data_IF_931866307386
#
_entry.id   IF_931866307386
#
_cell.length_a   1.000
_cell.length_b   1.000
_cell.length_c   1.000
_cell.angle_alpha   90.00
_cell.angle_beta   90.00
_cell.angle_gamma   90.00
#
_symmetry.space_group_name_H-M   'P 1'
#
loop_
_entity.id
_entity.type
_entity.pdbx_description
1 polymer ?
#
# COMPACT_ATOMS: atom_id res chain seq x y z
N UNK A 1 -10.02 8.56 -1.23
CA UNK A 1 -10.83 9.20 -2.01
C UNK A 1 -12.43 8.90 -1.62
N UNK A 2 -13.23 8.10 -2.32
CA UNK A 2 -14.33 8.25 -2.41
C UNK A 2 -15.13 8.04 -0.82
N UNK A 3 -14.76 6.99 0.08
CA UNK A 3 -14.72 6.81 1.42
C UNK A 3 -15.32 8.50 2.21
N UNK A 4 -14.14 9.17 2.33
CA UNK A 4 -13.67 10.26 2.94
C UNK A 4 -14.52 11.55 2.10
N UNK A 5 -14.96 11.29 0.82
CA UNK A 5 -15.90 12.39 0.60
C UNK A 5 -17.43 12.08 1.09
N UNK A 6 -17.29 10.42 1.14
CA UNK A 6 -18.69 10.00 2.09
C UNK A 6 -18.77 10.74 3.16
N UNK A 7 -17.71 10.62 3.94
CA UNK A 7 -17.58 10.83 5.68
C UNK A 7 -17.67 12.28 5.31
N UNK A 8 -16.89 13.69 5.03
CA UNK A 8 -17.10 14.64 4.51
C UNK A 8 -18.84 15.24 4.26
N UNK A 9 -19.74 14.41 3.55
CA UNK A 9 -20.73 14.82 3.21
C UNK A 9 -21.46 14.56 4.08
N UNK A 10 -21.27 13.57 4.99
CA UNK A 10 -22.13 13.09 6.46
C UNK A 10 -22.07 14.34 7.13
N UNK A 11 -20.72 14.94 7.33
CA UNK A 11 -20.36 16.03 8.60
C UNK A 11 -20.72 17.42 8.05
N UNK A 12 -21.02 17.36 6.80
CA UNK A 12 -21.84 19.21 6.16
C UNK A 12 -22.88 18.74 5.63
N UNK A 13 -23.83 19.19 5.86
CA UNK A 13 -25.05 19.48 5.11
C UNK A 13 -24.99 20.65 3.76
N UNK A 14 -23.55 21.06 3.43
CA UNK A 14 -23.24 21.48 2.02
C UNK A 14 -22.06 21.77 2.32
N UNK A 15 -21.57 20.73 1.06
CA UNK A 15 -20.32 20.46 0.96
C UNK A 15 -19.67 22.33 -0.46
N UNK A 16 -18.59 23.19 -0.06
CA UNK A 16 -18.66 23.89 -0.94
C UNK A 16 -17.18 23.55 -1.79
N UNK A 17 -16.93 23.90 -2.80
CA UNK A 17 -16.02 23.90 -3.82
C UNK A 17 -14.26 24.08 -3.38
N UNK A 18 -14.70 24.93 -2.30
CA UNK A 18 -12.93 24.83 -1.15
C UNK A 18 -12.83 23.60 -0.46
N UNK A 19 -13.60 22.89 0.18
CA UNK A 19 -13.88 21.88 0.71
C UNK A 19 -13.46 20.71 0.13
N UNK A 20 -13.89 20.64 -1.00
CA UNK A 20 -13.39 19.39 -2.17
C UNK A 20 -12.09 19.68 -2.62
N UNK A 21 -11.67 20.94 -2.59
CA UNK A 21 -10.27 21.81 -3.20
C UNK A 21 -9.30 20.69 -2.29
N UNK A 22 -9.79 21.29 -0.90
CA UNK A 22 -8.94 20.85 0.30
C UNK A 22 -8.53 19.50 0.42
N UNK A 23 -9.84 18.42 0.23
CA UNK A 23 -9.32 17.16 0.11
C UNK A 23 -8.46 16.52 -1.07
N UNK A 24 -8.71 17.42 -2.11
CA UNK A 24 -7.81 17.08 -3.21
C UNK A 24 -6.01 16.92 -2.97
N UNK A 25 -6.04 18.26 -2.89
CA UNK A 25 -4.93 18.93 -1.87
C UNK A 25 -3.66 18.44 -1.22
N UNK A 26 -4.86 17.67 0.02
CA UNK A 26 -4.36 16.88 1.02
C UNK A 26 -4.16 15.20 0.33
N UNK A 27 -5.03 14.78 -0.28
CA UNK A 27 -4.55 13.86 -1.11
C UNK A 27 -3.30 13.91 -2.35
N UNK A 28 -3.12 14.93 -2.77
CA UNK A 28 -1.90 15.25 -3.90
C UNK A 28 -0.75 16.05 -3.12
N UNK A 29 -0.86 16.21 -1.86
CA UNK A 29 -0.19 16.42 -0.04
C UNK A 29 0.57 15.33 0.41
N UNK A 30 -0.54 14.19 0.74
CA UNK A 30 -0.19 13.10 0.86
C UNK A 30 0.90 11.84 -0.30
N UNK A 31 0.07 12.73 -1.46
CA UNK A 31 1.19 11.43 -2.65
C UNK A 31 2.01 11.92 -3.07
N UNK A 32 2.75 13.73 -2.53
CA UNK A 32 3.58 13.70 -3.25
C UNK A 32 5.02 13.73 -1.75
N UNK A 33 4.56 13.14 -1.06
CA UNK A 33 5.54 12.75 0.04
C UNK A 33 5.62 11.15 0.05
N UNK A 34 5.04 10.55 -0.75
CA UNK A 34 5.40 9.11 -0.60
C UNK A 34 6.34 8.56 -1.64
N UNK A 35 7.99 8.28 -0.81
CA UNK A 35 9.24 8.09 -1.84
C UNK A 35 8.66 6.78 -2.25
N UNK A 36 7.84 5.80 -2.02
CA UNK A 36 7.30 4.84 -2.72
C UNK A 36 5.86 4.97 -3.04
N UNK A 37 5.60 4.45 -4.69
CA UNK A 37 4.27 4.76 -5.08
C UNK A 37 4.33 3.32 -6.08
N UNK A 38 3.02 2.51 -5.81
CA UNK A 38 2.48 1.51 -7.08
C UNK A 38 2.15 2.23 -8.09
N UNK A 39 2.69 2.07 -9.32
CA UNK A 39 2.52 2.57 -10.47
C UNK A 39 1.81 1.57 -11.62
N UNK A 40 2.03 0.18 -11.97
CA UNK A 40 1.86 -0.97 -12.68
C UNK A 40 2.18 -2.17 -11.71
N UNK A 41 1.30 -3.01 -12.26
CA UNK A 41 1.54 -4.40 -11.47
C UNK A 41 0.70 -5.88 -12.56
N UNK A 42 1.36 -6.14 -12.76
CA UNK A 42 1.32 -7.76 -13.35
C UNK A 42 1.64 -9.05 -13.17
N UNK A 43 0.94 -10.20 -12.78
CA UNK A 43 1.07 -10.95 -11.95
C UNK A 43 0.64 -12.29 -12.57
N UNK A 44 1.64 -13.29 -12.88
CA UNK A 44 0.83 -14.44 -13.26
C UNK A 44 1.23 -15.50 -12.52
N UNK A 45 0.08 -16.75 -11.91
CA UNK A 45 0.56 -17.48 -11.30
C UNK A 45 -0.59 -19.05 -12.16
N UNK A 46 -0.26 -20.42 -12.04
CA UNK A 46 -0.41 -21.61 -12.82
C UNK A 46 -0.80 -22.61 -11.57
N UNK A 47 -1.61 -22.96 -11.22
CA UNK A 47 -1.82 -24.34 -10.52
C UNK A 47 -1.14 -25.40 -10.93
N UNK A 48 -0.09 -26.05 -10.27
CA UNK A 48 0.39 -27.41 -11.02
C UNK A 48 1.91 -26.91 -11.83
N UNK A 49 1.74 -25.84 -12.61
CA UNK A 49 2.75 -25.53 -13.48
C UNK A 49 3.77 -24.19 -13.28
N UNK A 50 4.75 -24.42 -13.65
CA UNK A 50 5.81 -22.85 -13.68
C UNK A 50 5.54 -22.34 -11.72
N UNK A 51 6.80 -21.39 -11.21
CA UNK A 51 6.93 -20.74 -10.64
C UNK A 51 5.99 -19.40 -10.59
N UNK A 52 5.04 -18.88 -9.68
CA UNK A 52 4.28 -17.48 -9.79
C UNK A 52 5.62 -16.47 -10.12
N UNK A 53 4.84 -15.99 -11.14
CA UNK A 53 5.62 -14.59 -11.31
C UNK A 53 4.97 -13.17 -11.31
N UNK A 54 6.17 -12.15 -10.95
CA UNK A 54 5.38 -11.10 -11.02
C UNK A 54 6.74 -9.67 -11.69
N UNK A 55 5.45 -8.94 -12.22
CA UNK A 55 5.91 -7.59 -12.56
C UNK A 55 5.55 -6.90 -12.05
N UNK A 56 6.50 -5.79 -11.22
CA UNK A 56 6.46 -4.54 -10.59
C UNK A 56 6.65 -2.98 -11.18
N UNK A 57 5.87 -2.11 -11.06
CA UNK A 57 6.87 -1.12 -11.96
C UNK A 57 5.77 -0.19 -10.62
N UNK A 58 7.11 0.26 -9.97
CA UNK A 58 7.16 1.81 -8.83
C UNK A 58 7.68 2.56 -8.98
N UNK A 59 7.44 3.94 -8.06
CA UNK A 59 8.24 5.17 -7.99
C UNK A 59 9.40 4.75 -7.11
N UNK A 60 10.49 5.10 -7.18
CA UNK A 60 11.85 5.23 -6.30
C UNK A 60 12.00 6.41 -5.90
N UNK A 61 11.58 7.66 -4.89
CA UNK A 61 11.48 9.08 -5.40
C UNK A 61 10.87 9.52 -6.87
N UNK A 62 11.37 9.85 -7.15
CA UNK A 62 11.25 10.40 -8.28
C UNK A 62 11.44 9.53 -10.06
N UNK A 63 12.10 8.58 -9.62
CA UNK A 63 12.35 7.53 -10.29
C UNK A 63 11.90 6.41 -10.61
N UNK A 64 11.00 6.29 -12.32
CA UNK A 64 10.19 4.84 -12.02
C UNK A 64 10.88 3.87 -12.47
N UNK A 65 10.66 2.34 -11.49
CA UNK A 65 11.06 1.49 -11.69
C UNK A 65 10.43 0.45 -12.20
N UNK A 66 11.02 -0.52 -12.56
CA UNK A 66 10.67 -1.97 -13.43
C UNK A 66 11.44 -2.75 -12.88
N UNK A 67 10.52 -4.02 -12.39
CA UNK A 67 11.18 -4.91 -11.39
C UNK A 67 10.73 -6.37 -12.10
N UNK A 68 11.06 -7.66 -11.71
CA UNK A 68 10.61 -8.44 -12.02
C UNK A 68 10.90 -9.82 -10.81
N UNK A 69 10.25 -10.99 -10.75
CA UNK A 69 10.62 -11.86 -9.63
C UNK A 69 9.68 -13.16 -9.93
N UNK A 70 10.22 -14.69 -9.47
CA UNK A 70 9.94 -15.16 -8.86
C UNK A 70 9.57 -15.74 -7.03
N UNK A 71 8.28 -16.06 -7.10
CA UNK A 71 8.10 -16.65 -5.67
C UNK A 71 7.37 -17.96 -5.20
N UNK A 72 7.48 -18.26 -4.29
CA UNK A 72 6.17 -19.33 -3.95
C UNK A 72 4.76 -19.32 -4.11
N UNK A 73 4.21 -17.68 -4.38
CA UNK A 73 2.85 -17.30 -4.48
C UNK A 73 3.25 -15.94 -5.38
N UNK A 74 1.73 -15.81 -5.81
CA UNK A 74 1.59 -14.23 -6.26
C UNK A 74 2.01 -13.13 -5.75
N UNK A 75 2.08 -13.36 -3.82
CA UNK A 75 2.36 -11.95 -3.12
C UNK A 75 3.69 -12.05 -3.36
N UNK A 76 4.10 -13.32 -3.09
CA UNK A 76 5.63 -13.90 -2.33
C UNK A 76 6.48 -13.20 -3.78
N UNK A 77 6.13 -13.33 -4.83
CA UNK A 77 6.86 -12.55 -6.20
C UNK A 77 6.49 -11.28 -6.37
N UNK A 78 5.57 -10.84 -5.91
CA UNK A 78 5.86 -8.98 -6.08
C UNK A 78 6.52 -8.83 -4.68
N UNK A 79 6.48 -9.28 -3.12
CA UNK A 79 7.44 -8.65 -2.22
C UNK A 79 8.85 -8.97 -2.66
N UNK A 80 9.19 -9.94 -3.41
CA UNK A 80 10.58 -10.01 -3.65
C UNK A 80 10.91 -9.07 -4.93
N UNK A 81 10.12 -9.05 -5.88
CA UNK A 81 10.41 -7.83 -7.05
C UNK A 81 10.81 -6.28 -6.34
N UNK A 82 9.85 -6.21 -5.73
CA UNK A 82 9.88 -5.20 -4.55
C UNK A 82 11.36 -4.98 -3.88
N UNK A 83 11.20 -5.87 -3.00
CA UNK A 83 12.70 -6.20 -2.04
C UNK A 83 14.09 -6.03 -3.12
N UNK A 84 13.99 -6.77 -3.67
CA UNK A 84 15.45 -6.88 -5.50
C UNK A 84 16.02 -5.55 -5.36
N UNK A 85 14.83 -4.18 -5.47
CA UNK A 85 15.34 -3.25 -5.90
C UNK A 85 15.56 -2.60 -4.68
N UNK A 86 14.47 -2.19 -3.38
CA UNK A 86 14.64 -1.52 -2.26
C UNK A 86 16.11 -1.70 -1.18
N UNK A 87 15.86 -3.15 -1.05
CA UNK A 87 17.00 -4.04 0.29
C UNK A 87 16.75 -3.25 1.21
N UNK A 88 15.68 -3.36 1.54
CA UNK A 88 15.33 -2.74 3.00
C UNK A 88 15.79 -3.63 3.98
N UNK A 89 16.17 -4.54 3.92
CA UNK A 89 16.34 -5.70 5.15
C UNK A 89 15.62 -5.47 5.96
N UNK A 90 14.34 -5.86 5.40
CA UNK A 90 13.74 -5.62 6.64
C UNK A 90 12.62 -7.13 6.66
N UNK A 91 12.36 -7.34 7.58
CA UNK A 91 11.72 -8.96 8.13
C UNK A 91 9.99 -8.65 8.03
N UNK A 92 9.81 -9.52 7.59
CA UNK A 92 7.72 -9.57 7.89
C UNK A 92 7.71 -10.50 8.75
N UNK A 93 6.59 -9.49 9.80
CA UNK A 93 6.14 -10.19 11.01
C UNK A 93 4.80 -10.69 10.68
N UNK A 94 3.73 -10.13 10.31
CA UNK A 94 2.75 -10.51 9.95
C UNK A 94 2.23 -9.94 8.46
N UNK A 95 1.42 -10.87 8.08
CA UNK A 95 0.70 -10.54 6.49
C UNK A 95 -0.89 -10.63 7.07
N UNK A 96 -1.69 -10.07 6.97
CA UNK A 96 -3.31 -10.37 7.44
C UNK A 96 -4.14 -10.11 6.15
N UNK A 97 -5.07 -10.76 5.72
CA UNK A 97 -5.77 -10.47 4.79
C UNK A 97 -7.54 -10.14 5.33
N UNK A 98 -7.84 -9.25 5.51
CA UNK A 98 -9.16 -8.80 5.92
C UNK A 98 -10.10 -8.45 4.47
N UNK A 99 -11.67 -9.12 4.79
CA UNK A 99 -12.74 -8.80 3.71
C UNK A 99 -13.49 -7.56 4.13
N UNK A 100 -13.24 -6.29 3.88
CA UNK A 100 -14.52 -5.43 3.51
C UNK A 100 -15.71 -5.63 3.18
N UNK A 101 -16.44 -6.03 3.82
CA UNK A 101 -17.89 -6.18 3.03
C UNK A 101 -19.02 -5.51 4.07
N UNK A 102 -19.54 -4.62 3.59
CA UNK A 102 -20.51 -3.37 3.93
C UNK A 102 -21.74 -4.03 2.88
N UNK A 103 -21.79 -4.35 1.78
CA UNK A 103 -22.60 -5.02 1.13
C UNK A 103 -22.00 -5.72 -0.40
N UNK A 104 -22.83 -6.69 -0.98
CA UNK A 104 -21.79 -8.00 -1.72
C UNK A 104 -21.72 -7.84 -2.87
N UNK A 105 -21.55 -6.05 -3.33
CA UNK A 105 -21.30 -6.10 -4.71
C UNK A 105 -20.19 -4.79 -4.65
N UNK A 106 -19.42 -4.44 -3.30
CA UNK A 106 -18.68 -3.57 -3.13
C UNK A 106 -17.76 -4.39 -2.75
N UNK A 107 -17.38 -5.32 -1.83
CA UNK A 107 -16.57 -5.70 -1.06
C UNK A 107 -14.86 -5.46 -1.59
N UNK A 108 -14.52 -4.79 -0.31
CA UNK A 108 -13.10 -4.30 -1.08
C UNK A 108 -11.81 -5.43 -0.12
N UNK A 109 -10.99 -6.07 -0.61
CA UNK A 109 -9.86 -6.47 0.53
C UNK A 109 -8.82 -5.50 1.14
N UNK A 110 -9.13 -5.85 2.81
CA UNK A 110 -7.64 -5.10 3.03
C UNK A 110 -6.66 -6.05 3.30
N UNK A 111 -5.61 -5.21 2.94
CA UNK A 111 -4.09 -6.34 3.64
C UNK A 111 -3.25 -5.56 4.56
N UNK A 112 -2.81 -6.40 5.53
CA UNK A 112 -2.26 -5.72 6.61
C UNK A 112 -1.01 -5.94 6.62
N UNK A 113 0.36 -5.28 6.28
CA UNK A 113 1.75 -6.35 6.27
C UNK A 113 2.46 -5.28 7.82
N UNK A 114 3.32 -6.08 8.71
CA UNK A 114 4.03 -5.94 9.66
C UNK A 114 5.26 -5.77 9.11
N UNK A 115 6.32 -5.24 9.04
CA UNK A 115 7.64 -4.96 8.88
C UNK A 115 8.56 -4.93 10.28
N UNK A 116 9.62 -5.19 10.08
CA UNK A 116 11.07 -4.82 11.25
C UNK A 116 11.71 -4.94 10.47
N UNK A 117 12.62 -3.58 10.97
CA UNK A 117 14.09 -3.39 10.84
C UNK A 117 14.77 -2.60 11.94
N UNK A 118 15.82 -2.88 12.09
CA UNK A 118 16.61 -2.68 13.30
C UNK A 118 16.24 -2.35 14.51
N UNK A 119 14.86 -3.02 15.60
CA UNK A 119 13.97 -2.64 16.31
C UNK A 119 13.08 -2.29 16.01
N UNK A 120 12.68 -1.76 14.80
CA UNK A 120 11.81 -0.73 14.39
C UNK A 120 10.49 -1.72 14.23
N UNK A 121 9.12 -1.57 14.83
CA UNK A 121 8.44 -1.98 13.58
C UNK A 121 7.39 -1.45 13.24
N UNK A 122 6.81 -1.42 12.27
CA UNK A 122 5.45 -0.63 11.61
C UNK A 122 4.62 -1.33 10.79
N UNK A 123 3.54 -0.85 10.48
CA UNK A 123 2.51 -1.69 10.00
C UNK A 123 1.60 -0.45 8.09
N UNK A 124 2.16 -1.39 7.80
CA UNK A 124 1.52 -0.69 6.29
C UNK A 124 0.01 -1.39 6.02
N UNK A 125 -0.88 -0.97 5.02
CA UNK A 125 -2.50 -1.13 5.00
C UNK A 125 -2.60 -0.66 3.54
N UNK A 126 -2.87 -1.57 2.69
CA UNK A 126 -3.77 -1.45 1.86
C UNK A 126 -5.01 -1.59 1.51
N UNK A 127 -5.94 -1.07 0.56
CA UNK A 127 -7.01 -1.95 0.47
C UNK A 127 -7.27 -1.81 -1.34
N UNK A 128 -7.83 -2.80 -1.76
CA UNK A 128 -8.11 -3.04 -3.45
C UNK A 128 -9.13 -3.72 -3.49
N UNK A 129 -10.24 -3.86 -4.26
CA UNK A 129 -10.88 -4.92 -5.03
C UNK A 129 -10.04 -6.31 -5.01
N UNK A 130 -8.93 -6.23 -5.75
CA UNK A 130 -7.92 -7.16 -6.20
C UNK A 130 -7.06 -7.46 -4.51
N UNK A 131 -7.30 -8.59 -4.04
CA UNK A 131 -6.21 -8.68 -2.72
C UNK A 131 -4.80 -8.59 -2.70
N UNK A 132 -4.00 -8.91 -4.38
CA UNK A 132 -3.18 -8.91 -5.22
C UNK A 132 -2.57 -7.89 -4.96
N UNK A 133 -3.38 -6.47 -5.67
CA UNK A 133 -2.92 -5.22 -5.64
C UNK A 133 -2.97 -4.60 -3.94
N UNK A 134 -3.84 -5.23 -3.21
CA UNK A 134 -4.11 -4.63 -1.64
C UNK A 134 -2.59 -4.76 -1.17
N UNK A 135 -1.74 -5.92 -1.35
CA UNK A 135 -0.93 -6.64 -0.61
C UNK A 135 0.37 -6.10 -0.92
N UNK A 136 0.41 -5.56 -2.23
CA UNK A 136 1.62 -4.61 -3.28
C UNK A 136 1.85 -3.25 -2.55
N UNK A 137 0.24 -2.86 -2.43
CA UNK A 137 -0.02 -1.82 -1.54
C UNK A 137 0.67 -1.25 -0.43
N UNK A 138 0.50 -2.49 0.45
CA UNK A 138 0.24 -2.95 1.86
C UNK A 138 2.02 -2.85 2.37
N UNK A 139 2.58 -3.23 1.26
CA UNK A 139 3.72 -3.76 1.38
C UNK A 139 4.79 -2.15 1.49
N UNK A 140 4.30 -1.48 0.28
CA UNK A 140 4.68 -0.45 -0.12
C UNK A 140 4.64 0.89 1.13
N UNK A 141 3.07 1.21 0.98
CA UNK A 141 3.37 1.97 2.49
C UNK A 141 4.25 0.99 4.01
N UNK A 142 4.20 0.20 4.08
CA UNK A 142 4.99 -0.09 5.73
C UNK A 142 6.59 0.01 5.19
N UNK A 143 7.30 -0.14 3.67
CA UNK A 143 7.91 0.38 3.28
C UNK A 143 8.02 2.07 3.65
N UNK A 144 7.35 3.25 2.64
CA UNK A 144 7.48 3.84 3.30
C UNK A 144 7.55 4.39 5.04
N UNK A 145 6.64 3.95 5.84
CA UNK A 145 6.67 3.98 7.28
C UNK A 145 7.97 3.58 7.88
N UNK A 146 8.85 2.63 7.10
CA UNK A 146 10.05 2.48 8.00
C UNK A 146 11.43 3.15 7.43
N UNK A 147 10.95 4.00 6.60
CA UNK A 147 11.59 4.95 5.80
C UNK A 147 11.59 6.30 6.35
N UNK A 148 10.95 6.69 6.65
CA UNK A 148 10.26 7.64 6.91
C UNK A 148 10.37 7.94 8.62
N UNK A 149 11.75 8.95 9.15
CA UNK A 149 11.65 9.17 10.50
C UNK A 149 11.22 9.25 11.41
N UNK A 150 10.83 8.65 12.65
CA UNK A 150 10.07 8.14 13.88
C UNK A 150 9.27 9.76 13.93
N UNK A 151 8.56 9.64 13.43
CA UNK A 151 7.75 11.03 14.56
C UNK A 151 7.74 10.42 15.91
N UNK A 152 8.39 11.53 16.53
CA UNK A 152 8.12 11.68 17.89
C UNK A 152 6.34 11.91 18.45
N UNK A 153 6.30 10.95 18.61
CA UNK A 153 5.02 10.94 19.60
C UNK A 153 5.47 12.11 20.58
N UNK A 154 4.76 13.32 20.59
CA UNK A 154 4.42 14.38 21.24
C UNK A 154 3.75 13.72 22.24
N UNK A 155 3.75 13.27 23.30
CA UNK A 155 2.68 13.38 24.18
C UNK A 155 2.24 13.96 24.99
N UNK A 156 0.87 14.89 24.09
CA UNK A 156 0.11 15.98 24.33
C UNK A 156 -0.01 15.47 26.11
N UNK A 157 0.19 16.08 26.99
CA UNK A 157 -0.15 16.80 28.24
C UNK A 157 -1.07 15.66 29.41
#
# INVERSE_FOLDING_TARGET
>A
AFARFKELADRKSEIFDEDILALVAEDEHERSHEHYRLVSLEQRSSFGHGAPHARVQFMDGETEVTMESSGNGPVDAIFQAIEAKVKSGAEMLLYSVNAISERSSDSQGEVTVRLQHGGRVVNGVGADPDIVVASAKAYIAALNKLRAPTAEVVAQG
#
